data_IF_010828909396
#
_entry.id   IF_010828909396
#
_cell.length_a   1.000
_cell.length_b   1.000
_cell.length_c   1.000
_cell.angle_alpha   90.00
_cell.angle_beta   90.00
_cell.angle_gamma   90.00
#
_symmetry.space_group_name_H-M   'P 1'
#
loop_
_entity.id
_entity.type
_entity.pdbx_description
1 polymer ?
#
# COMPACT_ATOMS: atom_id res chain seq x y z
N UNK A 1 15.15 11.04 -8.50
CA UNK A 1 14.23 10.74 -7.47
C UNK A 1 13.04 11.35 -8.20
N UNK A 2 11.40 10.47 -8.75
CA UNK A 2 10.54 10.91 -9.04
C UNK A 2 9.93 10.96 -7.76
N UNK A 3 8.91 12.02 -7.86
CA UNK A 3 8.47 12.78 -6.35
C UNK A 3 6.86 11.89 -6.54
N UNK A 4 6.53 10.54 -6.04
CA UNK A 4 5.36 9.89 -6.08
C UNK A 4 5.11 9.76 -5.07
N UNK A 5 3.87 9.76 -4.47
CA UNK A 5 3.21 8.83 -3.25
C UNK A 5 2.56 7.10 -3.49
N UNK A 6 2.98 7.12 -4.54
CA UNK A 6 2.18 5.42 -5.61
C UNK A 6 3.53 4.66 -4.92
N UNK A 7 2.54 3.44 -4.17
CA UNK A 7 3.35 2.72 -3.30
C UNK A 7 4.14 1.78 -3.90
N UNK A 8 3.51 1.11 -5.73
CA UNK A 8 3.80 0.00 -6.25
C UNK A 8 4.87 0.48 -6.83
N UNK A 9 5.10 2.22 -7.61
CA UNK A 9 6.56 2.73 -7.98
C UNK A 9 7.70 2.80 -6.64
N UNK A 10 7.20 3.11 -5.66
CA UNK A 10 8.66 3.00 -4.87
C UNK A 10 8.75 1.77 -4.49
N UNK A 11 8.03 0.76 -4.40
CA UNK A 11 8.22 -0.72 -3.81
C UNK A 11 9.00 -1.47 -5.50
N UNK A 12 9.09 -0.56 -6.07
CA UNK A 12 9.54 -0.92 -7.74
C UNK A 12 11.33 -0.63 -7.40
N UNK A 13 11.15 0.46 -6.85
CA UNK A 13 12.69 0.86 -6.68
C UNK A 13 13.27 0.66 -5.85
N UNK A 14 12.46 0.06 -4.42
CA UNK A 14 12.72 -0.59 -3.11
C UNK A 14 13.44 -1.68 -3.62
N UNK A 15 12.70 -2.65 -4.94
CA UNK A 15 12.93 -4.29 -4.86
C UNK A 15 14.58 -4.49 -5.62
N UNK A 16 14.96 -3.13 -5.91
CA UNK A 16 16.46 -3.40 -6.86
C UNK A 16 17.52 -3.10 -6.20
N UNK A 17 17.15 -2.52 -5.01
CA UNK A 17 18.33 -2.16 -3.74
C UNK A 17 17.99 -3.26 -3.26
N UNK A 18 16.76 -4.14 -2.60
CA UNK A 18 16.91 -5.00 -1.28
C UNK A 18 15.70 -5.82 -2.23
N UNK A 19 16.10 -7.18 -2.33
CA UNK A 19 15.10 -8.18 -2.87
C UNK A 19 13.98 -8.51 -1.68
N UNK A 20 14.19 -8.22 -0.66
CA UNK A 20 12.99 -8.80 0.40
C UNK A 20 11.48 -7.98 0.27
N UNK A 21 12.07 -6.73 -0.65
CA UNK A 21 10.53 -5.91 -0.87
C UNK A 21 9.88 -6.43 -1.69
N UNK A 22 10.63 -7.46 -2.57
CA UNK A 22 9.67 -8.57 -3.49
C UNK A 22 8.54 -9.45 -2.52
N UNK A 23 9.03 -9.41 -1.19
CA UNK A 23 7.38 -9.92 -0.60
C UNK A 23 6.35 -9.38 -0.47
N UNK A 24 6.43 -7.88 -0.55
CA UNK A 24 5.40 -7.01 0.00
C UNK A 24 4.56 -7.17 -1.51
N UNK A 25 5.24 -7.53 -2.72
CA UNK A 25 4.35 -7.63 -4.26
C UNK A 25 3.06 -8.61 -4.13
N UNK A 26 3.30 -9.79 -2.92
CA UNK A 26 2.43 -10.46 -2.97
C UNK A 26 0.94 -10.04 -1.74
N UNK A 27 0.70 -8.95 -1.28
CA UNK A 27 0.07 -8.29 -0.04
C UNK A 27 -0.68 -7.58 -0.37
N UNK A 28 -1.09 -7.28 -2.42
CA UNK A 28 -1.94 -6.51 -2.87
C UNK A 28 -1.76 -4.80 -2.09
N UNK A 29 -0.28 -4.41 -1.61
CA UNK A 29 -0.05 -3.17 -1.35
C UNK A 29 0.15 -2.16 -1.96
N UNK A 30 -0.10 -2.11 -3.79
CA UNK A 30 -0.32 -0.90 -4.28
C UNK A 30 -2.32 -0.64 -4.06
N UNK A 31 -2.81 -1.27 -3.54
CA UNK A 31 -3.99 -0.92 -3.44
C UNK A 31 -4.13 0.33 -1.86
N UNK A 32 -2.91 0.16 -0.96
CA UNK A 32 -2.96 1.61 -0.39
C UNK A 32 -2.86 3.02 -0.96
N UNK A 33 -2.18 2.99 -1.97
CA UNK A 33 -2.38 4.39 -2.61
C UNK A 33 -3.95 4.70 -2.95
N UNK A 34 -4.54 3.61 -3.49
CA UNK A 34 -5.61 4.40 -3.82
C UNK A 34 -7.13 4.28 -2.32
N UNK A 35 -6.86 3.44 -1.63
CA UNK A 35 -7.51 3.39 -0.15
C UNK A 35 -7.45 5.21 0.29
N UNK A 36 -5.56 5.38 0.38
CA UNK A 36 -5.36 6.58 0.50
C UNK A 36 -6.03 7.92 -0.02
N UNK A 37 -6.31 7.35 -1.26
CA UNK A 37 -6.88 9.14 -2.34
C UNK A 37 -8.30 8.69 -1.49
N UNK A 38 -8.89 7.81 -1.70
CA UNK A 38 -10.51 7.80 -1.24
C UNK A 38 -11.23 7.93 0.09
N UNK A 39 -9.65 7.87 1.02
CA UNK A 39 -10.16 8.29 2.46
C UNK A 39 -10.23 10.40 2.03
N UNK A 40 -9.52 11.01 1.34
CA UNK A 40 -9.05 11.82 1.53
C UNK A 40 -10.00 12.89 0.26
N UNK A 41 -10.97 12.33 -0.55
CA UNK A 41 -11.87 13.34 -1.37
C UNK A 41 -12.90 12.52 -0.72
N UNK A 42 -13.99 13.61 -0.85
CA UNK A 42 -15.19 13.21 -0.11
C UNK A 42 -15.85 12.78 -1.46
N UNK A 43 -15.64 12.90 -2.87
CA UNK A 43 -16.61 12.72 -4.08
C UNK A 43 -15.52 11.04 -4.03
N UNK A 44 -15.60 10.11 -3.33
CA UNK A 44 -15.00 8.64 -3.53
C UNK A 44 -16.08 8.29 -3.17
N UNK A 45 -16.32 6.71 -3.45
CA UNK A 45 -17.30 5.96 -3.01
C UNK A 45 -16.95 5.51 -1.12
N UNK A 46 -18.30 5.92 -0.58
CA UNK A 46 -18.37 4.90 0.93
C UNK A 46 -17.27 3.82 1.17
N UNK A 47 -16.25 3.72 1.66
CA UNK A 47 -15.14 2.64 1.98
C UNK A 47 -16.06 2.08 3.06
N UNK A 48 -16.16 0.30 2.60
CA UNK A 48 -16.82 -0.01 3.78
C UNK A 48 -16.49 -0.67 4.94
N UNK A 49 -16.86 -1.08 5.80
CA UNK A 49 -16.07 -2.04 6.81
C UNK A 49 -15.07 -2.91 6.32
N UNK A 50 -15.14 -3.80 5.49
CA UNK A 50 -14.71 -5.04 4.70
C UNK A 50 -13.17 -4.01 4.36
N UNK A 51 -13.54 -3.29 3.47
CA UNK A 51 -12.34 -2.72 2.99
C UNK A 51 -11.29 -1.89 3.85
N UNK A 52 -12.05 -1.40 4.80
CA UNK A 52 -11.46 -1.03 6.02
C UNK A 52 -10.05 -1.66 6.65
N UNK A 53 -10.82 -3.11 6.77
CA UNK A 53 -10.49 -3.68 7.92
C UNK A 53 -8.89 -4.40 6.66
N UNK A 54 -9.50 -5.15 5.36
CA UNK A 54 -8.38 -4.87 4.82
C UNK A 54 -7.08 -4.17 5.02
N UNK A 55 -7.52 -2.98 4.78
CA UNK A 55 -6.55 -1.76 4.62
C UNK A 55 -5.62 -2.02 5.83
N UNK A 56 -6.16 -2.05 6.87
CA UNK A 56 -5.37 -2.02 8.41
C UNK A 56 -4.93 -3.80 8.22
N UNK A 57 -5.34 -4.68 8.10
CA UNK A 57 -4.65 -6.41 7.97
C UNK A 57 -3.40 -5.99 6.95
N UNK A 58 -3.43 -5.56 5.86
CA UNK A 58 -2.17 -4.65 4.77
C UNK A 58 -1.04 -4.38 5.48
N UNK A 59 -1.48 -3.14 5.93
CA UNK A 59 -0.78 -2.40 6.83
C UNK A 59 0.13 -2.90 7.99
N UNK A 60 -0.57 -3.62 9.25
CA UNK A 60 0.06 -4.75 10.26
C UNK A 60 1.15 -5.62 9.81
N UNK A 61 0.57 -6.45 8.29
CA UNK A 61 1.49 -7.65 8.15
C UNK A 61 2.67 -7.08 7.21
N UNK A 62 2.72 -5.56 6.77
CA UNK A 62 3.89 -5.07 6.13
C UNK A 62 4.66 -4.54 7.50
N UNK A 63 4.44 -4.02 8.44
CA UNK A 63 5.27 -3.49 10.15
C UNK A 63 5.98 -4.69 10.28
N UNK A 64 5.14 -6.39 9.91
CA UNK A 64 6.24 -7.13 10.47
C UNK A 64 6.72 -7.98 9.78
N UNK A 65 6.65 -7.29 8.50
CA UNK A 65 7.22 -8.36 7.38
C UNK A 65 8.56 -7.47 6.98
N UNK A 66 9.07 -6.65 7.65
CA UNK A 66 9.51 -5.42 7.29
C UNK A 66 10.68 -5.27 8.96
N UNK A 67 10.66 -6.07 9.56
CA UNK A 67 11.46 -5.87 11.16
C UNK A 67 11.47 -7.18 12.07
#
# INVERSE_FOLDING_TARGET
MRKTNDIANILKDCGRLDNDFSKLKKININKLTEYGVNVRYDDIPFINSDTAKETISIAEQVGTDLF
#
